data_IF_087122682210
#
_entry.id   IF_087122682210
#
_cell.length_a   1.000
_cell.length_b   1.000
_cell.length_c   1.000
_cell.angle_alpha   90.00
_cell.angle_beta   90.00
_cell.angle_gamma   90.00
#
_symmetry.space_group_name_H-M   'P 1'
#
loop_
_entity.id
_entity.type
_entity.pdbx_description
1 polymer ?
#
# COMPACT_ATOMS: atom_id res chain seq x y z
N UNK A 1 -20.35 -31.80 10.98
CA UNK A 1 -20.20 -30.36 10.11
C UNK A 1 -19.73 -29.94 10.92
N UNK A 2 -18.02 -29.17 10.41
CA UNK A 2 -17.15 -28.56 10.90
C UNK A 2 -18.05 -27.11 10.51
N UNK A 3 -17.68 -26.56 11.67
CA UNK A 3 -17.44 -24.93 11.29
C UNK A 3 -16.10 -24.96 10.71
N UNK A 4 -15.79 -24.00 9.38
CA UNK A 4 -14.71 -24.16 8.62
C UNK A 4 -14.73 -22.81 9.28
N UNK A 5 -13.39 -22.53 9.43
CA UNK A 5 -13.44 -20.67 9.88
C UNK A 5 -13.52 -19.74 8.94
N UNK A 6 -14.52 -18.49 9.30
CA UNK A 6 -14.91 -17.86 8.62
C UNK A 6 -13.82 -17.25 7.42
N UNK A 7 -14.47 -17.09 6.63
CA UNK A 7 -13.92 -16.53 5.31
C UNK A 7 -12.73 -15.25 5.58
N UNK A 8 -11.55 -15.79 6.02
CA UNK A 8 -10.54 -14.64 6.11
C UNK A 8 -10.25 -13.81 5.01
N UNK A 9 -10.20 -14.22 4.16
CA UNK A 9 -10.48 -13.79 2.74
C UNK A 9 -11.42 -12.78 2.77
N UNK A 10 -12.70 -12.96 2.66
CA UNK A 10 -13.95 -12.04 2.69
C UNK A 10 -13.94 -11.06 3.64
N UNK A 11 -13.79 -10.91 4.94
CA UNK A 11 -12.96 -10.45 6.11
C UNK A 11 -12.19 -9.15 5.86
N UNK A 12 -11.58 -9.54 4.96
CA UNK A 12 -9.98 -8.96 4.91
C UNK A 12 -10.37 -7.73 3.37
N UNK A 13 -11.49 -8.50 2.42
CA UNK A 13 -12.01 -7.80 1.24
C UNK A 13 -13.38 -6.43 2.27
N UNK A 14 -13.65 -7.00 3.11
CA UNK A 14 -15.00 -6.33 4.28
C UNK A 14 -14.58 -5.23 4.28
N UNK A 15 -13.24 -5.69 5.19
CA UNK A 15 -12.57 -4.33 5.83
C UNK A 15 -11.98 -3.41 4.77
N UNK A 16 -11.20 -3.64 3.79
CA UNK A 16 -10.24 -2.96 2.69
C UNK A 16 -11.70 -2.33 2.17
N UNK A 17 -13.47 -2.53 1.84
CA UNK A 17 -13.84 -2.36 1.22
C UNK A 17 -14.56 -0.89 2.51
N UNK A 18 -14.67 -1.32 3.56
CA UNK A 18 -15.26 -0.30 5.15
C UNK A 18 -14.28 1.03 4.83
N UNK A 19 -12.25 0.59 5.09
CA UNK A 19 -11.68 1.63 4.80
C UNK A 19 -11.89 2.36 3.54
N UNK A 20 -12.03 1.81 2.47
CA UNK A 20 -12.45 2.75 0.87
C UNK A 20 -13.33 3.83 1.06
N UNK A 21 -14.28 3.22 1.41
CA UNK A 21 -15.38 4.28 2.16
C UNK A 21 -15.02 5.60 3.00
N UNK A 22 -14.54 5.28 3.69
CA UNK A 22 -14.05 6.32 4.85
C UNK A 22 -12.92 7.18 4.11
N UNK A 23 -11.67 6.51 2.98
CA UNK A 23 -10.95 7.36 2.42
C UNK A 23 -12.02 8.41 1.40
N UNK A 24 -12.93 7.73 0.94
CA UNK A 24 -13.67 8.57 0.21
C UNK A 24 -14.67 9.67 0.67
N UNK A 25 -15.36 9.46 1.30
CA UNK A 25 -15.65 10.33 2.32
C UNK A 25 -14.92 11.76 2.72
N UNK A 26 -13.56 11.31 3.30
CA UNK A 26 -12.45 12.42 3.23
C UNK A 26 -12.10 12.77 2.35
N UNK A 27 -12.24 12.67 0.85
CA UNK A 27 -11.79 13.05 0.02
C UNK A 27 -12.66 13.80 -0.79
N UNK A 28 -14.25 13.48 -0.25
CA UNK A 28 -15.12 14.51 -0.69
C UNK A 28 -15.15 16.24 -0.45
N UNK A 29 -14.10 15.90 0.71
CA UNK A 29 -13.92 17.62 1.24
C UNK A 29 -12.96 18.30 0.27
N UNK A 30 -13.82 19.16 -0.94
CA UNK A 30 -12.85 19.65 -1.35
C UNK A 30 -12.61 21.09 -0.92
N UNK A 31 -11.66 21.41 -0.10
CA UNK A 31 -11.15 22.57 -0.14
C UNK A 31 -11.27 23.83 -0.93
N UNK A 32 -11.49 24.32 -1.02
CA UNK A 32 -11.25 25.35 -2.41
C UNK A 32 -9.57 25.78 -1.90
N UNK A 33 -8.82 26.34 -2.68
CA UNK A 33 -7.62 26.86 -3.11
C UNK A 33 -7.52 28.17 -2.01
N UNK A 34 -6.76 28.24 -0.80
CA UNK A 34 -6.65 29.60 -0.06
C UNK A 34 -5.51 30.37 -0.80
N UNK A 35 -6.02 31.24 -1.26
CA UNK A 35 -5.34 32.16 -2.10
C UNK A 35 -5.09 33.86 -0.63
N UNK A 36 -5.77 33.58 0.03
CA UNK A 36 -5.20 34.86 1.24
C UNK A 36 -4.11 34.50 1.93
N UNK A 37 -3.98 33.35 1.81
CA UNK A 37 -2.27 33.14 2.33
C UNK A 37 -1.04 33.97 1.77
N UNK A 38 -0.45 34.62 2.18
CA UNK A 38 0.65 35.54 1.93
C UNK A 38 1.93 35.07 1.73
N UNK A 39 2.09 33.94 2.12
CA UNK A 39 3.22 32.84 2.08
C UNK A 39 3.02 32.16 0.60
N UNK A 40 1.64 31.74 0.65
CA UNK A 40 1.87 31.29 -0.60
C UNK A 40 1.04 32.15 -2.02
N UNK A 41 0.83 32.94 -1.59
CA UNK A 41 1.03 33.85 -2.56
C UNK A 41 2.38 34.54 -3.46
N UNK A 42 3.38 34.29 -2.21
CA UNK A 42 4.68 35.09 -2.61
C UNK A 42 5.45 32.98 -3.31
N UNK A 43 4.89 32.03 -3.00
CA UNK A 43 5.77 31.18 -3.37
C UNK A 43 5.34 30.90 -4.67
N UNK A 44 3.80 31.43 -5.13
CA UNK A 44 3.06 31.31 -6.50
C UNK A 44 3.58 32.16 -7.21
N UNK A 45 4.26 33.66 -6.94
CA UNK A 45 4.89 34.34 -8.09
C UNK A 45 6.07 34.27 -7.78
N UNK A 46 7.50 33.87 -7.09
CA UNK A 46 8.32 33.56 -7.31
C UNK A 46 8.78 32.10 -7.81
N UNK A 47 7.53 31.56 -8.36
CA UNK A 47 7.95 30.07 -8.66
C UNK A 47 8.50 30.34 -10.45
N UNK A 48 9.79 29.69 -10.85
CA UNK A 48 10.24 30.20 -12.26
C UNK A 48 9.74 29.04 -12.96
N UNK A 49 10.13 27.91 -12.69
CA UNK A 49 9.52 26.54 -13.46
C UNK A 49 8.60 26.05 -12.43
N UNK A 50 7.76 25.11 -13.43
CA UNK A 50 6.86 24.10 -12.81
C UNK A 50 7.77 23.07 -11.99
N UNK A 51 7.38 22.79 -10.46
CA UNK A 51 7.71 22.26 -9.80
C UNK A 51 7.82 20.20 -10.31
N UNK A 52 6.86 20.08 -11.08
CA UNK A 52 7.11 18.50 -11.38
C UNK A 52 8.13 18.55 -13.04
N UNK A 53 8.15 19.04 -13.66
CA UNK A 53 8.56 18.91 -14.79
C UNK A 53 9.72 19.49 -15.44
N UNK A 54 10.01 20.93 -14.48
CA UNK A 54 11.25 21.79 -14.42
C UNK A 54 10.84 22.66 -15.55
N UNK A 55 9.81 22.74 -16.20
CA UNK A 55 9.75 23.75 -17.67
C UNK A 55 9.27 24.91 -16.84
N UNK A 56 10.18 25.88 -17.18
CA UNK A 56 10.45 27.40 -16.96
C UNK A 56 8.92 27.74 -17.77
N UNK A 57 8.31 28.82 -16.41
CA UNK A 57 6.99 29.78 -17.00
C UNK A 57 7.41 31.05 -17.80
N UNK A 58 6.86 30.94 -18.91
CA UNK A 58 7.14 31.82 -19.71
C UNK A 58 6.01 33.26 -19.42
N UNK A 59 4.51 32.85 -19.06
CA UNK A 59 4.10 33.54 -18.23
C UNK A 59 3.10 33.19 -17.03
N UNK A 60 2.66 34.36 -16.51
CA UNK A 60 2.05 33.94 -15.13
C UNK A 60 0.63 32.91 -15.59
N UNK A 61 0.21 33.39 -16.38
CA UNK A 61 -1.18 31.95 -17.09
C UNK A 61 -1.06 31.09 -17.05
N UNK A 62 0.60 30.61 -17.23
CA UNK A 62 1.05 28.75 -17.34
C UNK A 62 1.29 28.62 -15.78
N UNK A 63 1.17 29.35 -14.75
CA UNK A 63 1.32 28.84 -13.33
C UNK A 63 -0.42 28.62 -12.85
N UNK A 64 -0.37 26.96 -12.66
CA UNK A 64 -1.65 26.60 -12.25
C UNK A 64 -1.44 26.29 -10.47
N UNK A 65 -2.25 26.47 -9.47
CA UNK A 65 -2.28 26.36 -8.01
C UNK A 65 -2.78 25.11 -8.28
N UNK A 66 -1.73 24.27 -7.81
CA UNK A 66 -2.10 22.97 -6.89
C UNK A 66 -2.45 22.72 -5.52
N UNK A 67 -3.07 22.30 -5.05
CA UNK A 67 -3.44 22.27 -3.43
C UNK A 67 -4.04 21.26 -2.72
N UNK A 68 -3.99 21.76 -1.35
CA UNK A 68 -4.45 20.36 -0.98
C UNK A 68 -5.65 20.86 -0.52
N UNK A 69 -6.76 19.73 -0.78
CA UNK A 69 -8.28 19.39 -0.53
C UNK A 69 -8.87 19.22 0.78
N UNK A 70 -7.42 18.87 1.76
CA UNK A 70 -7.61 18.69 3.01
C UNK A 70 -8.03 19.91 3.88
N UNK A 71 -6.62 20.84 3.55
CA UNK A 71 -6.56 21.38 4.76
C UNK A 71 -7.49 23.67 3.88
N UNK A 72 -7.65 23.89 5.04
CA UNK A 72 -8.44 25.08 4.81
C UNK A 72 -7.84 26.32 4.67
N UNK A 73 -6.47 26.39 5.01
CA UNK A 73 -5.24 27.61 5.29
C UNK A 73 -4.32 26.91 4.59
N UNK A 74 -3.48 28.53 3.77
CA UNK A 74 -2.10 27.13 3.81
C UNK A 74 -1.88 26.66 2.67
N UNK A 75 -2.79 26.16 1.92
CA UNK A 75 -2.94 24.61 1.00
C UNK A 75 -2.27 24.72 -0.20
N UNK A 76 -1.57 25.83 -0.49
CA UNK A 76 -0.84 25.47 -1.85
C UNK A 76 0.16 24.40 -1.65
N UNK A 77 0.19 23.29 -2.61
CA UNK A 77 1.22 21.73 -2.66
C UNK A 77 2.70 22.54 -3.36
N UNK A 78 2.26 22.65 -4.88
CA UNK A 78 2.98 23.21 -5.56
C UNK A 78 2.51 24.28 -6.42
N UNK A 79 3.78 24.59 -7.17
CA UNK A 79 3.39 25.57 -8.56
C UNK A 79 3.25 24.73 -9.79
N UNK A 80 2.58 24.21 -10.48
CA UNK A 80 2.10 23.01 -11.93
C UNK A 80 2.48 24.16 -12.86
N UNK A 81 2.78 23.39 -14.13
CA UNK A 81 1.99 23.75 -15.33
C UNK A 81 0.90 23.59 -15.88
N UNK A 82 -0.22 23.68 -16.70
CA UNK A 82 -1.10 23.27 -16.64
C UNK A 82 -0.95 21.76 -17.08
N UNK A 83 -0.40 21.49 -18.05
CA UNK A 83 -0.23 19.63 -18.19
C UNK A 83 0.02 18.88 -16.80
N UNK A 84 0.94 19.27 -15.85
CA UNK A 84 1.39 18.55 -15.09
C UNK A 84 0.06 18.56 -14.18
N UNK A 85 -0.59 19.63 -13.91
CA UNK A 85 -1.33 20.20 -12.94
C UNK A 85 -2.79 19.22 -13.32
N UNK A 86 -3.07 19.06 -14.92
CA UNK A 86 -3.95 18.19 -15.19
C UNK A 86 -3.72 16.38 -15.15
N UNK A 87 -2.32 15.83 -14.51
CA UNK A 87 -1.97 14.75 -14.48
C UNK A 87 -1.91 14.51 -12.91
N UNK A 88 -1.92 15.65 -12.36
CA UNK A 88 -1.92 15.90 -10.45
C UNK A 88 -3.62 15.30 -10.06
N UNK A 89 -4.36 15.12 -11.03
CA UNK A 89 -5.76 14.60 -10.41
C UNK A 89 -6.02 13.39 -9.61
N UNK A 90 -6.86 13.64 -8.71
CA UNK A 90 -7.51 12.83 -7.75
C UNK A 90 -7.59 10.81 -8.54
N UNK A 91 -7.05 10.20 -8.23
CA UNK A 91 -7.04 8.68 -8.53
C UNK A 91 -8.94 8.86 -7.96
N UNK A 92 -9.24 7.99 -8.90
CA UNK A 92 -10.59 7.32 -8.60
C UNK A 92 -10.28 5.49 -7.67
N UNK A 93 -8.89 5.40 -7.63
CA UNK A 93 -8.60 4.32 -7.07
C UNK A 93 -8.06 4.29 -5.80
N UNK A 94 -7.90 3.63 -5.16
CA UNK A 94 -6.86 3.43 -3.53
C UNK A 94 -6.13 1.87 -4.55
N UNK A 95 -4.80 2.49 -4.71
CA UNK A 95 -3.72 0.97 -5.00
C UNK A 95 -3.50 0.24 -3.54
N UNK A 96 -3.67 -1.40 -3.62
CA UNK A 96 -3.42 -2.05 -2.55
C UNK A 96 -2.21 -2.87 -3.09
N UNK A 97 -1.10 -2.26 -2.23
CA UNK A 97 0.10 -3.29 -2.76
C UNK A 97 0.52 -4.27 -2.09
N UNK A 98 0.63 -5.51 -2.67
CA UNK A 98 0.63 -7.07 -2.05
C UNK A 98 2.17 -7.42 -2.76
N UNK A 99 3.23 -7.84 -2.31
CA UNK A 99 4.75 -8.13 -2.48
C UNK A 99 4.48 -9.62 -3.24
N UNK A 100 4.67 -9.45 -4.02
CA UNK A 100 4.63 -11.02 -4.97
C UNK A 100 2.92 -11.76 -5.06
N UNK A 101 2.23 -10.63 -5.13
CA UNK A 101 1.20 -10.47 -4.89
C UNK A 101 0.51 -11.80 -6.06
N UNK A 102 1.08 -11.58 -7.55
CA UNK A 102 0.48 -12.68 -8.83
C UNK A 102 0.88 -14.03 -8.14
N UNK A 103 2.05 -14.44 -7.80
CA UNK A 103 2.15 -15.70 -7.41
C UNK A 103 1.61 -16.49 -6.60
N UNK A 104 0.97 -15.75 -5.66
CA UNK A 104 0.55 -16.18 -4.36
C UNK A 104 -0.71 -15.72 -4.31
N UNK A 105 -1.29 -14.65 -3.68
CA UNK A 105 -2.33 -13.93 -2.56
C UNK A 105 -3.38 -14.15 -4.17
N UNK A 106 -2.91 -13.63 -5.48
CA UNK A 106 -4.10 -13.36 -6.34
C UNK A 106 -4.69 -14.71 -6.64
N UNK A 107 -4.63 -15.56 -6.64
CA UNK A 107 -5.24 -16.80 -6.68
C UNK A 107 -6.53 -17.03 -5.98
N UNK A 108 -6.20 -16.55 -4.21
CA UNK A 108 -7.22 -16.75 -3.09
C UNK A 108 -8.00 -15.01 -3.23
N UNK A 109 -6.94 -14.51 -3.93
CA UNK A 109 -8.12 -13.09 -3.51
C UNK A 109 -8.83 -13.00 -4.98
N UNK A 110 -8.36 -13.33 -6.46
CA UNK A 110 -9.44 -13.47 -7.42
C UNK A 110 -10.48 -14.36 -7.51
N UNK A 111 -10.35 -15.56 -6.71
CA UNK A 111 -11.32 -16.61 -5.85
C UNK A 111 -12.48 -16.49 -5.65
N UNK A 112 -12.19 -14.98 -4.62
CA UNK A 112 -12.76 -14.76 -3.84
C UNK A 112 -14.11 -13.65 -4.16
N UNK A 113 -13.47 -12.62 -4.94
CA UNK A 113 -14.28 -11.70 -5.53
C UNK A 113 -14.82 -12.01 -7.08
N UNK A 114 -14.85 -13.02 -7.01
CA UNK A 114 -15.65 -13.74 -8.30
C UNK A 114 -16.87 -13.95 -7.99
N UNK A 115 -17.44 -14.09 -6.61
CA UNK A 115 -18.95 -14.14 -6.11
C UNK A 115 -19.64 -12.98 -5.84
N UNK A 116 -19.03 -11.82 -5.95
CA UNK A 116 -19.55 -10.72 -5.56
C UNK A 116 -20.03 -9.97 -7.13
N UNK A 117 -21.17 -9.50 -6.99
CA UNK A 117 -22.07 -9.31 -8.24
C UNK A 117 -21.26 -8.09 -9.56
N UNK A 118 -20.81 -8.38 -10.73
CA UNK A 118 -20.28 -7.44 -11.91
C UNK A 118 -19.26 -6.70 -11.07
N UNK A 119 -18.43 -5.97 -10.38
CA UNK A 119 -17.67 -4.93 -9.86
C UNK A 119 -16.33 -5.47 -9.73
N UNK A 120 -15.71 -6.66 -10.39
CA UNK A 120 -14.57 -6.65 -10.53
C UNK A 120 -13.84 -6.77 -12.17
N UNK A 121 -13.00 -6.32 -12.36
CA UNK A 121 -12.37 -6.31 -13.07
C UNK A 121 -10.53 -7.30 -13.17
N UNK A 122 -10.09 -7.67 -13.99
CA UNK A 122 -8.89 -8.32 -13.97
C UNK A 122 -8.21 -8.15 -14.81
N UNK A 123 -6.82 -7.65 -14.51
CA UNK A 123 -5.78 -7.62 -15.57
C UNK A 123 -5.04 -9.07 -16.02
N UNK A 124 -5.26 -9.78 -16.66
CA UNK A 124 -4.21 -11.24 -17.09
C UNK A 124 -2.70 -10.86 -17.60
N UNK A 125 -1.69 -11.97 -17.36
CA UNK A 125 -0.65 -12.56 -17.50
C UNK A 125 -0.86 -13.79 -18.14
N UNK A 126 -1.34 -14.50 -17.89
CA UNK A 126 -1.63 -15.30 -18.25
C UNK A 126 -3.04 -15.96 -18.12
N UNK A 127 -3.53 -17.13 -18.15
CA UNK A 127 -5.17 -18.19 -17.38
C UNK A 127 -4.84 -18.58 -15.88
N UNK A 128 -3.82 -18.46 -15.26
CA UNK A 128 -3.51 -18.76 -14.16
C UNK A 128 -2.85 -17.28 -13.13
N UNK A 129 -2.51 -16.35 -13.74
CA UNK A 129 -1.83 -15.08 -13.60
C UNK A 129 -2.25 -13.79 -13.80
N UNK A 130 -2.64 -13.02 -12.76
CA UNK A 130 -3.46 -11.77 -12.74
C UNK A 130 -2.07 -10.64 -12.62
N UNK A 131 -2.11 -9.45 -13.19
CA UNK A 131 -0.91 -8.65 -13.08
C UNK A 131 -1.80 -7.98 -12.19
N UNK A 132 -2.80 -6.88 -11.97
CA UNK A 132 -3.59 -6.64 -11.36
C UNK A 132 -5.18 -7.02 -11.01
N UNK A 133 -5.60 -7.29 -10.15
CA UNK A 133 -7.35 -6.91 -9.46
C UNK A 133 -7.50 -5.97 -9.26
N UNK A 134 -8.69 -5.76 -9.93
CA UNK A 134 -9.44 -4.43 -9.59
C UNK A 134 -10.65 -4.51 -9.41
N UNK A 135 -11.14 -4.05 -8.30
CA UNK A 135 -12.83 -4.00 -7.31
C UNK A 135 -13.05 -2.91 -7.32
N UNK A 136 -14.47 -2.90 -7.85
CA UNK A 136 -15.57 -1.05 -7.71
C UNK A 136 -15.67 -1.92 -6.26
N UNK A 137 -16.30 -0.33 -5.89
CA UNK A 137 -16.42 -0.71 -4.26
C UNK A 137 -17.89 0.31 -4.19
N UNK A 138 -17.81 1.50 -5.32
CA UNK A 138 -19.47 1.77 -5.76
C UNK A 138 -18.75 2.36 -7.07
N UNK A 139 -19.88 3.22 -7.18
CA UNK A 139 -19.24 3.78 -9.28
C UNK A 139 -18.20 5.11 -9.29
N UNK A 140 -18.00 5.60 -8.01
CA UNK A 140 -16.58 6.67 -7.84
C UNK A 140 -15.75 6.15 -7.26
N UNK A 141 -15.09 5.22 -6.68
CA UNK A 141 -14.25 4.79 -5.54
C UNK A 141 -13.90 3.05 -6.21
N UNK A 142 -12.48 2.63 -6.53
CA UNK A 142 -11.92 1.18 -6.93
C UNK A 142 -11.09 1.17 -5.39
N UNK A 143 -10.48 -0.43 -5.41
CA UNK A 143 -9.38 -0.79 -5.09
C UNK A 143 -8.93 -1.71 -6.24
N UNK A 144 -7.35 -1.39 -6.11
CA UNK A 144 -6.62 -2.07 -7.10
C UNK A 144 -5.46 -2.66 -6.35
N UNK A 145 -5.28 -3.87 -6.83
CA UNK A 145 -4.38 -4.65 -6.22
C UNK A 145 -3.27 -4.77 -7.01
N UNK A 146 -1.99 -4.43 -6.47
CA UNK A 146 -1.03 -4.24 -7.48
C UNK A 146 0.32 -5.04 -7.04
N UNK A 147 0.93 -6.13 -8.04
CA UNK A 147 2.05 -6.34 -7.60
C UNK A 147 3.75 -5.58 -7.65
N UNK A 148 3.75 -5.59 -5.90
CA UNK A 148 4.90 -4.37 -5.82
C UNK A 148 6.42 -5.28 -6.45
N UNK A 149 6.56 -6.67 -6.23
CA UNK A 149 7.74 -6.93 -6.65
C UNK A 149 8.11 -6.46 -8.11
N UNK A 150 6.92 -6.76 -9.29
CA UNK A 150 7.04 -6.26 -10.54
C UNK A 150 7.97 -4.42 -10.43
N UNK A 151 8.04 -3.71 -9.80
CA UNK A 151 8.40 -2.59 -9.56
C UNK A 151 10.31 -2.91 -8.61
N UNK A 152 10.04 -3.74 -7.93
CA UNK A 152 11.11 -3.80 -6.39
C UNK A 152 11.01 -5.46 -6.44
N UNK A 153 11.88 -5.67 -7.82
CA UNK A 153 12.40 -7.57 -8.20
C UNK A 153 13.28 -8.13 -6.76
N UNK A 154 12.97 -8.18 -5.71
CA UNK A 154 14.00 -8.53 -4.77
C UNK A 154 13.21 -8.94 -3.37
N UNK A 155 13.81 -9.64 -2.54
CA UNK A 155 12.82 -9.91 -1.54
C UNK A 155 12.31 -8.98 -0.22
N UNK A 156 11.73 -9.09 0.16
CA UNK A 156 11.08 -7.95 1.14
C UNK A 156 12.47 -7.71 2.28
N UNK A 157 12.91 -9.21 2.79
CA UNK A 157 13.94 -8.76 3.87
C UNK A 157 15.36 -8.19 2.96
N UNK A 158 15.60 -7.99 2.11
CA UNK A 158 16.76 -7.49 1.27
C UNK A 158 16.04 -6.02 1.17
N UNK A 159 14.93 -5.50 0.56
CA UNK A 159 14.35 -4.28 0.32
C UNK A 159 14.80 -3.34 1.74
N UNK A 160 14.03 -4.29 2.57
CA UNK A 160 14.48 -3.46 3.55
C UNK A 160 15.94 -3.23 4.18
N UNK A 161 16.74 -4.38 4.19
CA UNK A 161 18.05 -4.22 4.64
C UNK A 161 18.90 -3.65 3.76
N UNK A 162 18.47 -2.65 2.31
CA UNK A 162 18.88 -1.69 1.10
C UNK A 162 18.46 -0.19 2.36
N UNK A 163 17.05 -0.52 3.29
CA UNK A 163 17.00 1.00 3.88
C UNK A 163 17.68 1.43 5.46
N UNK A 164 18.36 2.16 5.44
CA UNK A 164 18.94 2.92 7.00
C UNK A 164 17.47 3.16 7.63
N UNK A 165 17.31 3.28 9.01
CA UNK A 165 16.47 3.03 10.02
C UNK A 165 15.62 4.56 9.96
N UNK A 166 16.58 6.24 9.47
CA UNK A 166 15.77 7.57 8.72
C UNK A 166 15.07 7.17 7.97
N UNK A 167 14.55 6.07 6.64
CA UNK A 167 13.97 6.03 5.97
C UNK A 167 12.71 6.15 6.66
N UNK A 168 12.73 4.79 7.56
CA UNK A 168 11.21 3.80 7.85
C UNK A 168 10.62 5.28 8.80
N UNK A 169 9.65 6.29 8.19
CA UNK A 169 8.89 7.39 8.82
C UNK A 169 7.71 6.50 9.56
N UNK A 170 7.12 6.14 8.66
CA UNK A 170 5.76 5.30 9.46
C UNK A 170 6.07 4.35 10.82
N UNK A 171 6.80 3.85 10.40
CA UNK A 171 7.60 2.62 11.51
C UNK A 171 7.84 3.37 12.87
N UNK A 172 8.88 4.39 12.80
CA UNK A 172 8.99 5.11 13.63
C UNK A 172 7.83 5.76 14.09
N UNK A 173 6.91 6.61 13.79
CA UNK A 173 5.86 6.67 14.07
C UNK A 173 4.70 6.33 15.21
N UNK A 174 4.88 5.10 14.70
CA UNK A 174 3.75 4.16 15.21
C UNK A 174 4.40 3.31 16.70
N UNK A 175 5.73 2.92 16.07
CA UNK A 175 6.24 1.72 16.92
C UNK A 175 7.44 2.53 18.30
N UNK A 176 7.59 2.21 18.93
CA UNK A 176 8.54 2.61 19.67
C UNK A 176 9.90 2.25 19.47
N UNK A 177 11.03 3.08 19.91
CA UNK A 177 12.38 2.57 18.71
C UNK A 177 13.08 1.53 19.45
N UNK A 178 12.90 0.68 20.46
CA UNK A 178 12.88 -0.57 21.23
C UNK A 178 12.65 -1.95 20.21
N UNK A 179 11.66 -1.70 19.51
CA UNK A 179 10.82 -2.97 18.56
C UNK A 179 11.51 -2.05 16.90
N UNK A 180 11.93 -1.48 16.78
CA UNK A 180 12.07 -1.26 15.22
C UNK A 180 13.30 -2.10 14.69
N UNK A 181 14.34 -2.33 15.07
CA UNK A 181 14.81 -3.88 15.15
C UNK A 181 14.46 -4.74 14.70
N UNK A 182 13.37 -5.50 15.66
CA UNK A 182 13.18 -6.29 15.18
C UNK A 182 11.88 -6.12 14.12
N UNK A 183 11.24 -5.56 14.38
CA UNK A 183 10.04 -4.89 13.14
C UNK A 183 10.35 -4.70 11.67
N UNK A 184 11.91 -4.97 11.72
CA UNK A 184 12.80 -4.66 9.85
C UNK A 184 13.48 -6.17 10.11
N UNK A 185 13.24 -7.00 10.65
CA UNK A 185 14.12 -8.46 10.33
C UNK A 185 12.85 -9.43 10.07
N UNK A 186 13.43 -10.18 8.74
CA UNK A 186 12.13 -11.44 8.90
C UNK A 186 11.81 -12.66 9.89
N UNK A 187 11.04 -12.38 10.39
CA UNK A 187 10.81 -13.44 12.04
C UNK A 187 11.21 -14.85 11.49
N UNK A 188 11.54 -15.81 12.15
CA UNK A 188 11.41 -17.38 11.76
C UNK A 188 10.35 -17.71 11.95
N UNK A 189 9.99 -19.22 11.00
CA UNK A 189 8.80 -19.49 10.96
C UNK A 189 9.03 -20.88 11.20
N UNK A 190 8.44 -21.60 11.67
CA UNK A 190 8.44 -23.58 11.49
C UNK A 190 7.57 -24.07 11.02
N UNK A 191 7.76 -23.31 9.33
CA UNK A 191 6.77 -24.88 8.49
C UNK A 191 6.70 -25.82 8.59
N UNK A 192 7.86 -26.58 9.02
CA UNK A 192 7.96 -28.24 9.12
C UNK A 192 7.11 -28.67 10.66
N UNK A 193 6.98 -27.56 11.25
CA UNK A 193 6.16 -28.22 12.54
C UNK A 193 5.25 -27.93 12.07
N UNK A 194 4.45 -26.87 11.61
CA UNK A 194 3.28 -26.80 11.72
C UNK A 194 2.17 -27.59 10.37
N UNK A 195 2.45 -28.78 10.48
CA UNK A 195 1.72 -30.01 9.34
C UNK A 195 0.66 -30.04 9.38
N UNK A 196 0.06 -29.86 10.76
CA UNK A 196 -2.07 -29.73 10.95
C UNK A 196 -2.26 -28.54 11.96
N UNK A 197 -3.45 -28.62 11.48
CA UNK A 197 -4.35 -28.18 12.09
C UNK A 197 -4.47 -27.11 13.52
N UNK A 198 -4.31 -28.61 14.12
CA UNK A 198 -4.33 -28.69 15.54
C UNK A 198 -3.10 -28.67 16.37
N UNK A 199 -2.18 -27.71 15.81
CA UNK A 199 -0.92 -27.39 16.32
C UNK A 199 -1.23 -25.78 16.36
N UNK A 200 -2.11 -25.01 15.54
CA UNK A 200 -2.45 -23.76 15.53
C UNK A 200 -3.25 -22.91 16.78
N UNK A 201 -3.61 -24.50 17.60
CA UNK A 201 -4.29 -24.07 19.10
C UNK A 201 -3.93 -24.21 19.88
N UNK A 202 -2.19 -24.59 19.73
CA UNK A 202 -1.34 -24.55 20.86
C UNK A 202 -0.77 -23.25 21.50
N UNK A 203 -0.55 -23.18 22.75
CA UNK A 203 -0.67 -21.73 23.19
C UNK A 203 0.56 -21.79 23.69
N UNK A 204 1.91 -22.45 23.41
CA UNK A 204 3.22 -22.61 24.20
C UNK A 204 3.77 -22.56 22.61
N UNK A 205 5.04 -21.97 22.25
CA UNK A 205 6.03 -21.46 21.55
C UNK A 205 6.43 -22.99 21.11
N UNK A 206 6.99 -23.92 20.24
CA UNK A 206 7.36 -24.51 19.56
C UNK A 206 9.03 -24.63 19.95
N UNK A 207 9.76 -25.85 20.39
CA UNK A 207 10.80 -25.54 21.22
C UNK A 207 11.87 -25.18 19.43
N UNK A 208 13.22 -24.48 19.89
CA UNK A 208 14.24 -24.22 18.94
C UNK A 208 14.31 -25.37 17.55
N UNK A 209 14.79 -26.88 17.85
CA UNK A 209 14.57 -28.08 17.05
C UNK A 209 13.58 -27.93 16.41
N UNK A 210 12.02 -27.61 16.69
CA UNK A 210 11.28 -27.14 15.85
C UNK A 210 11.11 -26.63 14.27
N UNK A 211 11.88 -25.48 14.54
CA UNK A 211 12.78 -24.12 13.41
C UNK A 211 13.66 -24.95 11.89
N UNK A 212 13.72 -26.28 12.37
CA UNK A 212 14.75 -26.73 11.21
C UNK A 212 13.54 -26.78 9.89
N UNK A 213 14.34 -26.38 9.55
CA UNK A 213 13.91 -26.16 7.54
C UNK A 213 14.51 -27.08 6.99
N UNK A 214 13.32 -28.21 6.33
CA UNK A 214 13.88 -29.33 5.50
C UNK A 214 14.15 -28.70 4.16
N UNK A 215 13.66 -27.72 3.75
CA UNK A 215 13.63 -26.84 2.07
C UNK A 215 15.50 -26.53 1.85
N UNK A 216 15.60 -26.41 2.97
CA UNK A 216 16.82 -25.55 2.97
C UNK A 216 18.17 -26.85 4.04
N UNK A 217 17.81 -27.34 4.01
CA UNK A 217 18.34 -28.42 5.68
C UNK A 217 19.09 -27.63 6.49
N UNK A 218 18.33 -26.67 7.15
CA UNK A 218 18.99 -25.50 8.17
C UNK A 218 18.44 -25.23 9.87
N UNK A 219 18.73 -25.86 10.70
CA UNK A 219 18.24 -25.24 11.34
C UNK A 219 18.56 -23.30 12.14
N UNK A 220 17.82 -23.21 12.96
CA UNK A 220 17.68 -21.18 13.03
C UNK A 220 18.76 -21.29 14.12
N UNK A 221 19.14 -20.14 14.15
CA UNK A 221 20.57 -19.52 14.80
C UNK A 221 20.02 -19.29 16.59
N UNK A 222 20.83 -18.25 16.84
CA UNK A 222 20.17 -18.06 18.37
C UNK A 222 19.79 -16.59 18.07
N UNK A 223 20.16 -16.02 17.32
CA UNK A 223 19.77 -14.22 17.09
C UNK A 223 18.45 -14.17 16.48
N UNK A 224 18.23 -15.53 15.54
CA UNK A 224 16.77 -15.41 15.11
C UNK A 224 15.84 -15.81 16.22
N UNK A 225 15.81 -16.08 17.74
CA UNK A 225 15.02 -15.81 18.50
C UNK A 225 14.75 -15.08 19.48
#
# INVERSE_FOLDING_TARGET
MGKKGEDVVQIFLDFLGQEALLIEEKYKSISKIDRSSQEDRNRFNNAESCHQCGKVFSDSSDKCWDHDHMSQKGNLRFVLCKKCNFKYCKSDFIPIFLHNFTNYDCQLIAGNLGYTENDTHVIPLSEEKYISVIKNINSSIQLRFVDSYKFLAASLAELVGNLSLDQFHHLKENFPPVDLELLRRKQVFCYDYLDTYDKLKETSLPAKKDFFNRLHNKDISDEDL
#
